data_IF_524325514709
#
_entry.id   IF_524325514709
#
_cell.length_a   1.000
_cell.length_b   1.000
_cell.length_c   1.000
_cell.angle_alpha   90.00
_cell.angle_beta   90.00
_cell.angle_gamma   90.00
#
_symmetry.space_group_name_H-M   'P 1'
#
loop_
_entity.id
_entity.type
_entity.pdbx_description
1 polymer ?
#
# COMPACT_ATOMS: atom_id res chain seq x y z
N UNK A 1 -11.41 17.49 -7.24
CA UNK A 1 -11.96 16.84 -6.17
C UNK A 1 -12.07 14.94 -6.42
N UNK A 2 -11.47 15.09 -7.84
CA UNK A 2 -11.85 13.51 -8.13
C UNK A 2 -11.83 12.36 -6.78
N UNK A 3 -11.04 12.62 -5.99
CA UNK A 3 -11.01 11.29 -4.73
C UNK A 3 -12.42 11.09 -4.52
N UNK A 4 -13.27 11.99 -4.64
CA UNK A 4 -14.62 11.98 -4.01
C UNK A 4 -15.24 10.86 -4.47
N UNK A 5 -15.12 10.46 -5.95
CA UNK A 5 -15.54 9.86 -7.25
C UNK A 5 -15.30 8.82 -6.73
N UNK A 6 -14.08 8.17 -6.61
CA UNK A 6 -12.97 6.94 -6.07
C UNK A 6 -13.68 6.31 -4.78
N UNK A 7 -13.92 7.50 -4.10
CA UNK A 7 -14.56 6.65 -2.65
C UNK A 7 -16.06 6.78 -2.35
N UNK A 8 -16.77 7.18 -3.40
CA UNK A 8 -18.31 6.88 -3.53
C UNK A 8 -18.45 5.63 -4.43
N UNK A 9 -17.37 5.64 -5.67
CA UNK A 9 -17.46 4.10 -6.42
C UNK A 9 -17.33 3.22 -5.87
N UNK A 10 -16.38 3.00 -4.56
CA UNK A 10 -16.36 2.26 -3.60
C UNK A 10 -17.05 1.94 -2.93
N UNK A 11 -17.17 2.69 -2.07
CA UNK A 11 -18.80 2.82 -0.57
C UNK A 11 -19.60 2.33 -1.33
N UNK A 12 -20.66 2.89 -2.49
CA UNK A 12 -21.74 2.62 -2.92
C UNK A 12 -22.02 0.86 -2.94
N UNK A 13 -21.09 -0.01 -4.31
CA UNK A 13 -21.12 -1.17 -4.29
C UNK A 13 -20.83 -1.97 -3.15
N UNK A 14 -20.17 -1.82 -1.83
CA UNK A 14 -19.54 -2.54 -0.51
C UNK A 14 -20.92 -2.09 0.54
N UNK A 15 -21.72 -1.19 0.43
CA UNK A 15 -22.88 -1.02 1.05
C UNK A 15 -24.31 -1.57 0.66
N UNK A 16 -23.84 -1.84 -0.83
CA UNK A 16 -24.90 -2.99 -1.25
C UNK A 16 -25.14 -4.21 -1.06
N UNK A 17 -23.70 -4.70 -1.08
CA UNK A 17 -23.64 -6.12 -1.48
C UNK A 17 -22.32 -6.57 -0.27
N UNK A 18 -21.64 -5.60 -0.10
CA UNK A 18 -21.17 -6.37 1.37
C UNK A 18 -21.39 -6.62 2.91
N UNK A 19 -21.04 -7.74 3.41
CA UNK A 19 -21.57 -7.43 4.37
C UNK A 19 -20.97 -7.04 5.36
N UNK A 20 -21.75 -6.54 5.98
CA UNK A 20 -21.53 -5.04 7.17
C UNK A 20 -21.42 -5.50 8.42
N UNK A 21 -21.74 -6.66 8.52
CA UNK A 21 -21.51 -7.17 9.95
C UNK A 21 -19.77 -7.72 10.06
N UNK A 22 -19.26 -8.23 8.89
CA UNK A 22 -17.92 -8.64 9.11
C UNK A 22 -16.93 -7.27 9.48
N UNK A 23 -15.90 -7.97 10.75
CA UNK A 23 -14.72 -6.87 11.60
C UNK A 23 -14.18 -6.19 10.21
N UNK A 24 -13.71 -7.25 9.05
CA UNK A 24 -13.02 -6.98 7.87
C UNK A 24 -13.52 -5.45 7.25
N UNK A 25 -14.69 -5.96 6.69
CA UNK A 25 -15.54 -4.96 6.11
C UNK A 25 -15.71 -3.59 6.49
N UNK A 26 -15.96 -3.43 7.86
CA UNK A 26 -15.89 -2.25 8.84
C UNK A 26 -14.48 -1.69 8.83
N UNK A 27 -13.27 -2.67 8.85
CA UNK A 27 -12.12 -1.81 8.76
C UNK A 27 -11.48 -1.26 7.59
N UNK A 28 -12.11 -1.51 6.43
CA UNK A 28 -12.21 -1.19 4.94
C UNK A 28 -12.83 -0.38 5.04
N UNK A 29 -14.28 0.17 5.41
CA UNK A 29 -15.25 1.39 5.41
C UNK A 29 -14.51 2.45 6.12
N UNK A 30 -13.99 2.06 7.37
CA UNK A 30 -13.28 2.82 8.15
C UNK A 30 -12.21 3.71 7.95
N UNK A 31 -11.24 2.81 7.10
CA UNK A 31 -10.15 2.81 6.73
C UNK A 31 -10.40 3.91 5.22
N UNK A 32 -11.47 4.04 4.21
CA UNK A 32 -12.08 4.82 3.15
C UNK A 32 -12.44 6.29 3.88
N UNK A 33 -13.00 6.19 4.86
CA UNK A 33 -13.79 7.07 5.13
C UNK A 33 -12.85 8.00 6.27
N UNK A 34 -11.93 7.52 7.21
CA UNK A 34 -10.86 8.03 8.00
C UNK A 34 -9.84 8.86 7.14
N UNK A 35 -9.16 8.15 5.86
CA UNK A 35 -8.22 8.69 5.12
C UNK A 35 -8.66 9.53 3.93
N UNK A 36 -10.35 9.81 3.83
CA UNK A 36 -10.73 9.98 2.49
C UNK A 36 -11.60 11.27 3.38
N UNK A 37 -11.82 11.53 4.69
CA UNK A 37 -11.93 13.55 5.15
C UNK A 37 -10.66 13.02 5.54
N UNK A 38 -9.82 12.96 5.92
CA UNK A 38 -8.36 13.82 6.10
C UNK A 38 -7.69 13.97 5.06
N UNK A 39 -7.79 13.43 3.53
CA UNK A 39 -7.54 14.00 2.35
C UNK A 39 -8.69 15.44 2.17
N UNK A 40 -10.16 15.07 1.92
CA UNK A 40 -10.89 15.67 1.44
C UNK A 40 -10.03 17.61 2.05
N UNK A 41 -10.70 17.77 4.07
CA UNK A 41 -10.12 18.69 4.33
C UNK A 41 -8.54 19.72 4.01
N UNK A 42 -7.87 18.51 3.55
CA UNK A 42 -6.52 19.13 2.65
C UNK A 42 -6.84 19.73 1.56
N UNK A 43 -7.25 18.71 0.74
CA UNK A 43 -7.47 19.56 -0.90
C UNK A 43 -8.82 20.64 -0.30
N UNK A 44 -9.92 20.82 0.36
CA UNK A 44 -11.00 21.31 0.84
C UNK A 44 -10.03 22.99 0.94
N UNK A 45 -9.20 23.02 2.17
CA UNK A 45 -7.90 24.14 2.48
C UNK A 45 -7.07 24.76 1.11
N UNK A 46 -6.88 24.00 0.70
CA UNK A 46 -5.91 24.40 -1.01
C UNK A 46 -6.80 24.39 -1.97
N UNK A 47 -8.40 24.38 -2.28
CA UNK A 47 -8.44 24.74 -3.28
C UNK A 47 -9.64 26.43 -2.86
N UNK A 48 -10.52 25.66 -1.69
CA UNK A 48 -11.86 26.93 -1.68
C UNK A 48 -11.11 28.07 -0.74
N UNK A 49 -9.99 27.53 0.43
CA UNK A 49 -9.39 28.89 1.38
C UNK A 49 -8.19 29.13 0.54
N UNK A 50 -7.58 28.72 -0.65
CA UNK A 50 -6.69 28.99 -1.45
C UNK A 50 -5.14 29.06 -0.55
N UNK A 51 -5.09 28.42 0.47
CA UNK A 51 -3.97 27.88 0.95
C UNK A 51 -3.27 26.78 0.61
N UNK A 52 -2.01 26.92 -0.06
CA UNK A 52 -1.13 26.47 -0.75
C UNK A 52 -0.97 25.18 0.41
N UNK A 53 -0.65 25.42 1.35
CA UNK A 53 -0.38 24.51 2.54
C UNK A 53 -0.67 23.64 2.85
N UNK A 54 -2.05 23.29 2.44
CA UNK A 54 -2.97 22.69 3.25
C UNK A 54 -2.96 22.30 4.96
N UNK A 55 -3.18 21.30 4.83
CA UNK A 55 -3.44 19.88 6.24
C UNK A 55 -1.82 20.42 6.56
N UNK A 56 -1.63 20.70 7.88
CA UNK A 56 -0.25 20.64 8.53
C UNK A 56 0.44 19.28 8.34
N UNK A 57 1.77 18.81 8.21
CA UNK A 57 1.65 17.19 8.05
C UNK A 57 1.72 16.51 9.84
N UNK A 58 1.64 17.16 10.30
CA UNK A 58 1.52 16.29 11.79
C UNK A 58 0.08 16.44 12.04
N UNK A 59 -0.91 16.75 11.04
CA UNK A 59 -2.73 16.38 11.70
C UNK A 59 -2.72 15.65 10.36
N UNK A 60 -2.17 15.46 8.99
CA UNK A 60 -1.71 14.17 8.26
C UNK A 60 -1.71 12.83 9.28
N UNK A 61 -0.19 13.15 9.58
CA UNK A 61 0.51 11.68 9.86
C UNK A 61 -0.59 11.77 11.58
N UNK A 62 -1.16 12.26 12.07
CA UNK A 62 -2.25 12.45 13.35
C UNK A 62 -2.95 11.28 13.17
N UNK A 63 -3.94 11.81 12.01
CA UNK A 63 -5.12 10.71 11.60
C UNK A 63 -4.56 9.47 10.81
N UNK A 64 -3.49 9.11 10.22
CA UNK A 64 -2.80 7.70 10.26
C UNK A 64 -2.70 7.04 11.24
N UNK A 65 -1.49 7.89 11.72
CA UNK A 65 -1.40 6.53 13.38
C UNK A 65 -2.68 7.00 14.15
N UNK A 66 -4.09 7.13 14.34
CA UNK A 66 -5.09 6.98 14.71
C UNK A 66 -6.03 5.81 14.08
N UNK A 67 -5.64 5.59 12.47
CA UNK A 67 -6.41 4.69 12.01
C UNK A 67 -5.99 3.47 12.08
N UNK A 68 -4.01 3.58 12.03
CA UNK A 68 -3.24 2.44 12.19
C UNK A 68 -3.48 1.83 13.39
N UNK A 69 -3.57 2.68 14.81
CA UNK A 69 -3.68 2.28 16.09
C UNK A 69 -5.40 1.50 15.94
N UNK A 70 -6.22 1.85 15.46
CA UNK A 70 -7.60 1.38 15.37
C UNK A 70 -7.36 -0.53 14.39
N UNK A 71 -6.96 -0.12 13.62
CA UNK A 71 -6.37 -1.02 12.81
C UNK A 71 -5.95 -2.55 13.52
N UNK A 72 -4.78 -1.99 14.20
CA UNK A 72 -3.90 -2.85 14.94
C UNK A 72 -4.50 -2.99 16.34
N UNK A 73 -5.12 -2.45 17.21
CA UNK A 73 -5.84 -2.71 18.14
C UNK A 73 -7.32 -3.94 17.97
N UNK A 74 -7.79 -3.55 16.84
CA UNK A 74 -9.01 -3.92 15.92
C UNK A 74 -8.23 -5.68 15.81
N UNK A 75 -7.26 -5.55 15.29
CA UNK A 75 -6.52 -7.05 15.17
C UNK A 75 -5.98 -7.82 16.54
N UNK A 76 -5.83 -7.28 17.17
CA UNK A 76 -5.44 -7.67 18.42
C UNK A 76 -6.79 -8.28 19.50
N UNK A 77 -8.06 -7.22 19.73
CA UNK A 77 -8.98 -7.35 20.12
C UNK A 77 -9.80 -8.11 20.10
N UNK A 78 -10.22 -7.67 18.35
CA UNK A 78 -11.76 -8.25 18.24
C UNK A 78 -11.44 -10.26 18.32
N UNK A 79 -12.51 -10.80 18.57
CA UNK A 79 -12.54 -12.13 18.56
C UNK A 79 -13.18 -12.87 16.72
N UNK A 80 -13.37 -11.94 16.29
CA UNK A 80 -13.59 -12.37 14.75
C UNK A 80 -12.31 -12.32 13.83
N UNK A 81 -11.25 -11.58 14.24
CA UNK A 81 -10.08 -11.70 13.90
C UNK A 81 -9.60 -13.08 14.21
N UNK A 82 -9.25 -13.75 13.40
CA UNK A 82 -8.34 -15.23 13.35
C UNK A 82 -7.99 -15.57 12.40
N UNK A 83 -6.77 -16.66 12.28
CA UNK A 83 -6.14 -17.32 11.42
C UNK A 83 -6.25 -18.57 10.95
N UNK A 84 -6.12 -19.31 10.53
CA UNK A 84 -5.83 -20.79 10.12
C UNK A 84 -4.85 -20.97 9.18
N UNK A 85 -3.61 -21.34 10.82
CA UNK A 85 -2.46 -21.38 10.17
C UNK A 85 -1.93 -22.74 9.32
N UNK A 86 -2.64 -23.56 9.46
CA UNK A 86 -2.30 -24.89 8.57
C UNK A 86 -3.47 -25.76 8.23
N UNK A 87 -3.72 -25.79 6.68
CA UNK A 87 -4.64 -26.17 5.96
C UNK A 87 -4.44 -27.46 5.30
N UNK A 88 -4.97 -29.05 5.83
CA UNK A 88 -4.16 -29.80 5.10
C UNK A 88 -5.54 -30.42 4.24
N UNK A 89 -5.18 -30.71 2.74
CA UNK A 89 -6.18 -31.35 2.15
C UNK A 89 -5.99 -32.98 2.02
N UNK A 90 -6.65 -33.72 2.53
CA UNK A 90 -6.83 -35.15 2.87
C UNK A 90 -7.62 -35.80 1.78
N UNK A 91 -7.60 -36.88 0.75
CA UNK A 91 -8.04 -37.31 -0.43
C UNK A 91 -8.63 -38.79 0.49
N UNK A 92 -9.92 -38.54 1.08
CA UNK A 92 -10.37 -40.19 1.62
C UNK A 92 -11.92 -40.20 0.86
N UNK A 93 -11.96 -41.45 0.47
CA UNK A 93 -12.93 -42.40 -0.78
C UNK A 93 -13.20 -41.12 -1.58
N UNK A 94 -11.84 -40.78 -2.66
CA UNK A 94 -12.53 -39.78 -3.51
C UNK A 94 -13.42 -38.33 -3.58
N UNK A 95 -13.10 -38.28 -2.31
CA UNK A 95 -13.45 -37.02 -1.12
C UNK A 95 -12.35 -35.97 -1.24
N UNK A 96 -12.51 -34.90 -1.36
CA UNK A 96 -11.24 -33.69 -0.94
C UNK A 96 -11.70 -33.22 0.17
N UNK A 97 -11.14 -33.83 1.75
CA UNK A 97 -11.50 -33.29 3.15
C UNK A 97 -10.88 -32.68 3.25
N UNK A 98 -11.12 -31.52 3.66
CA UNK A 98 -10.35 -30.19 4.86
C UNK A 98 -9.92 -30.04 5.42
N UNK A 99 -8.62 -30.57 6.28
CA UNK A 99 -9.10 -30.22 7.49
C UNK A 99 -8.35 -29.42 7.80
N UNK A 100 -8.40 -28.35 8.98
CA UNK A 100 -8.21 -27.26 9.29
C UNK A 100 -7.50 -27.14 10.92
N UNK A 101 -6.29 -26.56 10.76
CA UNK A 101 -5.96 -25.92 12.47
C UNK A 101 -7.06 -25.90 13.16
N UNK A 102 -7.34 -25.67 14.12
CA UNK A 102 -7.83 -24.65 15.33
C UNK A 102 -7.52 -23.14 14.63
N UNK A 103 -9.24 -22.54 14.66
CA UNK A 103 -8.65 -20.81 14.59
C UNK A 103 -8.01 -20.12 15.53
N UNK A 104 -7.07 -19.66 15.23
CA UNK A 104 -6.06 -18.80 16.23
C UNK A 104 -5.83 -17.43 16.00
N UNK A 105 -5.89 -16.54 17.12
CA UNK A 105 -4.74 -15.17 17.11
C UNK A 105 -3.76 -15.50 17.37
N UNK A 106 -2.66 -15.28 16.29
CA UNK A 106 -1.47 -15.39 16.11
C UNK A 106 -1.18 -13.80 14.91
N UNK A 107 0.34 -13.99 15.49
CA UNK A 107 1.55 -12.56 15.52
C UNK A 107 2.17 -13.06 13.84
N UNK A 108 1.67 -14.21 13.37
CA UNK A 108 2.30 -15.08 11.78
C UNK A 108 2.14 -13.90 11.20
N UNK A 109 3.24 -14.13 9.83
CA UNK A 109 3.01 -12.97 8.57
C UNK A 109 3.67 -13.70 7.37
N UNK A 110 2.89 -13.75 6.30
CA UNK A 110 4.02 -14.13 5.44
C UNK A 110 5.12 -13.32 4.62
N UNK A 111 6.38 -14.47 4.50
CA UNK A 111 7.36 -13.56 4.27
C UNK A 111 7.88 -14.46 3.10
N UNK A 112 8.15 -13.29 1.78
CA UNK A 112 8.69 -13.78 0.81
C UNK A 112 9.98 -14.44 0.77
N UNK A 113 10.53 -15.31 -0.08
CA UNK A 113 11.96 -15.94 -0.33
C UNK A 113 11.90 -16.74 0.67
N UNK A 114 11.12 -17.09 1.53
CA UNK A 114 11.66 -17.89 2.59
C UNK A 114 10.57 -19.14 2.44
N UNK A 115 10.88 -20.24 3.28
CA UNK A 115 10.53 -21.75 2.71
C UNK A 115 9.36 -21.72 3.95
N UNK A 116 8.54 -22.26 3.91
CA UNK A 116 7.32 -21.85 4.62
C UNK A 116 6.86 -20.71 4.67
N UNK A 117 7.07 -20.14 4.03
CA UNK A 117 6.36 -18.47 3.80
C UNK A 117 6.00 -17.66 4.93
N UNK A 118 6.53 -18.34 6.00
CA UNK A 118 5.96 -17.68 7.41
C UNK A 118 6.88 -17.19 8.63
N UNK A 119 6.81 -15.92 8.96
CA UNK A 119 7.37 -15.44 10.01
C UNK A 119 6.59 -14.99 10.88
N UNK A 120 6.77 -15.45 12.49
CA UNK A 120 6.21 -15.24 13.67
C UNK A 120 7.21 -14.48 14.26
N UNK A 121 6.27 -13.17 14.39
CA UNK A 121 6.95 -11.43 15.06
C UNK A 121 7.02 -12.36 16.79
N UNK A 122 6.67 -13.13 17.44
CA UNK A 122 6.90 -13.83 18.64
C UNK A 122 8.08 -14.22 18.91
N UNK A 123 9.17 -14.76 17.88
CA UNK A 123 10.28 -15.28 17.90
C UNK A 123 11.72 -14.06 18.05
N UNK A 124 10.85 -13.11 17.68
CA UNK A 124 11.65 -11.68 17.78
C UNK A 124 12.01 -11.37 19.24
N UNK A 125 10.80 -12.13 20.06
CA UNK A 125 11.37 -11.48 21.62
C UNK A 125 11.24 -12.99 22.40
N UNK A 126 11.91 -14.12 21.99
CA UNK A 126 11.44 -15.44 22.63
C UNK A 126 12.76 -14.80 24.38
N UNK A 127 13.56 -13.91 23.99
CA UNK A 127 14.79 -13.43 25.22
C UNK A 127 13.86 -13.32 26.61
N UNK A 128 12.45 -12.50 26.16
CA UNK A 128 11.52 -12.04 26.71
C UNK A 128 10.57 -12.75 28.00
N UNK A 129 10.68 -14.25 27.93
CA UNK A 129 9.93 -15.28 27.87
C UNK A 129 8.55 -15.43 27.72
N UNK A 130 8.19 -16.70 27.63
CA UNK A 130 6.90 -16.60 27.04
C UNK A 130 5.74 -15.81 27.68
N UNK A 131 5.25 -15.34 28.59
CA UNK A 131 4.56 -14.41 28.82
C UNK A 131 4.62 -13.12 28.43
N UNK A 132 5.84 -12.71 28.66
CA UNK A 132 5.69 -10.96 27.57
C UNK A 132 5.95 -11.17 25.88
N UNK A 133 6.87 -12.48 25.56
CA UNK A 133 6.94 -12.39 24.06
C UNK A 133 5.52 -12.74 23.15
N UNK A 134 4.54 -13.07 23.81
CA UNK A 134 3.35 -12.17 22.62
C UNK A 134 2.68 -11.26 22.93
N UNK A 135 2.94 -10.88 23.64
CA UNK A 135 2.11 -9.05 24.05
C UNK A 135 3.50 -8.24 23.61
N UNK A 136 4.62 -8.45 23.74
CA UNK A 136 5.55 -7.68 22.66
C UNK A 136 5.14 -7.82 21.52
N UNK A 137 5.22 -9.06 20.78
CA UNK A 137 4.74 -9.67 19.47
C UNK A 137 3.47 -8.32 19.10
N UNK A 138 2.23 -8.42 19.56
CA UNK A 138 1.33 -7.51 19.67
C UNK A 138 1.68 -6.50 19.58
N UNK A 139 2.04 -5.85 21.04
CA UNK A 139 2.71 -4.32 20.73
C UNK A 139 3.37 -3.44 19.64
N UNK A 140 4.60 -4.36 18.85
CA UNK A 140 5.58 -4.85 17.70
C UNK A 140 4.40 -4.68 16.77
N UNK A 141 3.47 -5.52 16.34
CA UNK A 141 2.66 -5.31 15.51
C UNK A 141 2.10 -4.30 15.23
N UNK A 142 0.86 -3.65 16.22
CA UNK A 142 0.44 -2.62 16.20
C UNK A 142 1.31 -1.54 16.05
N UNK A 143 2.78 -1.28 16.11
CA UNK A 143 3.53 -0.38 16.11
C UNK A 143 3.93 -0.36 14.62
N UNK A 144 3.83 -1.38 13.93
CA UNK A 144 4.43 -1.88 12.98
C UNK A 144 3.22 -1.16 11.58
N UNK A 145 1.93 -1.73 12.23
CA UNK A 145 0.51 -1.09 11.75
C UNK A 145 0.44 0.00 11.35
N UNK A 146 0.60 0.95 12.35
CA UNK A 146 0.89 2.27 11.90
C UNK A 146 1.90 2.95 11.36
N UNK A 147 3.04 2.02 11.33
CA UNK A 147 4.10 2.37 10.39
C UNK A 147 3.57 2.60 8.81
N UNK A 148 3.11 1.23 8.87
CA UNK A 148 2.98 0.90 7.17
C UNK A 148 1.38 1.49 6.77
N UNK A 149 1.06 1.83 7.47
CA UNK A 149 -0.14 2.78 7.25
C UNK A 149 -0.03 4.12 6.79
N UNK A 150 1.25 4.56 7.48
CA UNK A 150 1.60 6.22 7.44
C UNK A 150 2.81 6.20 6.23
N UNK A 151 3.58 4.99 5.76
CA UNK A 151 4.46 4.72 4.75
C UNK A 151 3.70 4.70 3.33
N UNK A 152 2.54 3.68 3.20
CA UNK A 152 2.07 3.26 2.07
C UNK A 152 1.38 4.27 1.67
N UNK A 153 0.38 4.90 2.76
CA UNK A 153 -0.09 6.44 2.23
C UNK A 153 0.46 7.59 1.67
N UNK A 154 1.28 7.74 2.24
CA UNK A 154 2.03 9.05 2.17
C UNK A 154 3.10 8.43 1.03
N UNK A 155 3.50 7.40 0.27
CA UNK A 155 3.95 6.70 -0.82
C UNK A 155 2.93 7.07 -1.71
N UNK A 156 1.95 6.37 -1.62
CA UNK A 156 0.49 6.53 -2.56
C UNK A 156 0.23 7.72 -2.93
N UNK A 157 0.35 8.81 -2.04
CA UNK A 157 0.29 10.56 -2.41
C UNK A 157 1.22 11.02 -2.80
N UNK A 158 2.47 10.48 -2.75
CA UNK A 158 3.99 11.06 -3.50
C UNK A 158 3.62 10.68 -4.86
N UNK A 159 3.24 9.18 -5.28
CA UNK A 159 2.97 8.53 -6.77
C UNK A 159 2.14 9.58 -7.19
N UNK A 160 1.31 10.31 -6.71
CA UNK A 160 0.03 10.98 -7.31
C UNK A 160 0.28 12.49 -7.89
N UNK A 161 1.44 12.38 -8.87
CA UNK A 161 2.38 13.57 -9.29
C UNK A 161 2.41 14.00 -11.34
N UNK A 162 1.74 12.81 -11.39
CA UNK A 162 1.70 12.64 -12.80
C UNK A 162 -0.07 11.98 -13.64
N UNK A 163 -0.22 12.29 -14.81
CA UNK A 163 -1.77 11.83 -14.72
C UNK A 163 -1.55 10.16 -15.42
N UNK A 164 -2.70 9.14 -14.47
CA UNK A 164 -2.73 8.50 -14.47
C UNK A 164 -2.08 7.56 -13.74
N UNK A 165 -0.89 7.95 -13.03
CA UNK A 165 0.44 6.86 -12.43
C UNK A 165 -0.02 6.51 -10.96
N UNK A 166 -0.60 7.34 -10.37
CA UNK A 166 -1.20 6.80 -9.57
C UNK A 166 -2.25 6.05 -9.20
N UNK A 167 -3.40 6.59 -10.05
CA UNK A 167 -4.54 5.17 -10.66
C UNK A 167 -4.32 4.07 -11.09
N UNK A 168 -3.32 3.84 -11.91
CA UNK A 168 -2.75 3.05 -12.67
C UNK A 168 -1.84 1.79 -11.88
N UNK A 169 -1.05 2.39 -11.51
CA UNK A 169 -0.50 1.82 -10.14
C UNK A 169 -0.79 1.03 -8.98
N UNK A 170 -1.94 1.83 -8.60
CA UNK A 170 -3.05 1.32 -7.76
C UNK A 170 -3.77 0.13 -7.96
N UNK A 171 -4.24 0.25 -9.16
CA UNK A 171 -5.20 -0.50 -9.63
C UNK A 171 -4.43 -1.77 -10.04
N UNK A 172 -3.31 -1.97 -10.45
CA UNK A 172 -2.28 -2.99 -10.80
C UNK A 172 -2.57 -3.65 -9.22
N UNK A 173 -1.45 -3.15 -8.22
CA UNK A 173 -1.77 -3.38 -6.68
C UNK A 173 -2.66 -3.73 -6.25
N UNK A 174 -4.01 -3.16 -5.94
CA UNK A 174 -5.20 -3.52 -6.04
C UNK A 174 -5.70 -5.23 -6.32
N UNK A 175 -5.35 -4.99 -7.46
CA UNK A 175 -5.36 -6.17 -8.15
C UNK A 175 -4.71 -7.33 -7.97
N UNK A 176 -3.63 -7.51 -7.97
CA UNK A 176 -2.23 -8.36 -6.84
C UNK A 176 -3.08 -8.85 -5.83
N UNK A 177 -3.23 -7.86 -4.65
CA UNK A 177 -4.38 -8.10 -3.74
C UNK A 177 -5.91 -8.45 -3.18
N UNK A 178 -6.27 -8.12 -4.67
CA UNK A 178 -7.84 -9.00 -4.49
C UNK A 178 -7.02 -10.48 -5.05
N UNK A 179 -6.35 -11.16 -5.66
CA UNK A 179 -6.05 -12.74 -6.19
C UNK A 179 -5.49 -12.94 -4.79
N UNK A 180 -4.88 -12.23 -3.91
CA UNK A 180 -4.18 -12.68 -2.65
C UNK A 180 -5.19 -12.76 -1.72
N UNK A 181 -6.65 -12.23 -1.72
CA UNK A 181 -7.81 -12.09 -0.91
C UNK A 181 -8.31 -13.27 -0.81
N UNK A 182 -8.39 -13.25 -2.41
CA UNK A 182 -9.98 -14.88 -2.85
C UNK A 182 -8.49 -15.60 -2.58
N UNK A 183 -7.24 -16.28 -2.84
CA UNK A 183 -6.09 -17.37 -2.34
C UNK A 183 -7.04 -17.22 -0.91
N UNK A 184 -6.44 -16.66 0.00
CA UNK A 184 -6.45 -16.90 1.31
C UNK A 184 -7.88 -16.80 1.97
N UNK A 185 -8.99 -15.90 0.87
CA UNK A 185 -10.35 -16.92 1.19
C UNK A 185 -10.95 -17.99 1.27
N UNK A 186 -10.26 -19.34 0.43
CA UNK A 186 -10.53 -20.21 0.42
C UNK A 186 -9.73 -21.49 0.67
N UNK A 187 -10.00 -22.37 1.34
CA UNK A 187 -9.16 -23.76 2.28
C UNK A 187 -8.35 -24.16 1.34
N UNK A 188 -8.82 -24.59 0.46
CA UNK A 188 -8.06 -25.84 -0.71
C UNK A 188 -7.03 -24.59 -1.16
N UNK A 189 -7.76 -23.59 -2.14
CA UNK A 189 -6.46 -23.17 -2.57
C UNK A 189 -5.60 -22.06 -1.91
N UNK A 190 -6.12 -21.78 -0.38
CA UNK A 190 -5.09 -21.21 0.36
C UNK A 190 -3.87 -22.57 0.74
N UNK A 191 -4.48 -23.91 1.08
CA UNK A 191 -3.64 -25.44 1.06
C UNK A 191 -2.72 -25.60 0.11
N UNK A 192 -3.17 -25.74 -1.02
CA UNK A 192 -2.29 -25.64 -2.78
C UNK A 192 -1.48 -24.94 -2.55
N UNK A 193 -0.89 -23.45 -1.70
CA UNK A 193 -0.12 -22.64 -2.01
C UNK A 193 0.88 -22.45 -0.90
N UNK A 194 0.36 -23.31 0.32
CA UNK A 194 0.94 -23.03 1.37
C UNK A 194 1.06 -21.75 2.10
N UNK A 195 -0.16 -20.96 1.91
CA UNK A 195 -0.80 -20.09 2.62
C UNK A 195 -1.55 -20.21 3.94
N UNK A 196 -1.83 -19.02 4.79
CA UNK A 196 -2.38 -19.00 5.44
C UNK A 196 -3.71 -18.35 5.28
N UNK A 197 -5.01 -19.60 5.37
CA UNK A 197 -6.36 -19.39 5.23
C UNK A 197 -7.08 -18.17 6.38
N UNK A 198 -7.66 -17.48 6.15
CA UNK A 198 -8.14 -16.13 7.04
C UNK A 198 -9.80 -16.48 6.81
N UNK A 199 -10.54 -17.18 7.91
CA UNK A 199 -12.29 -16.85 7.79
C UNK A 199 -12.77 -15.81 7.55
N UNK A 200 -13.68 -15.37 7.12
CA UNK A 200 -14.26 -14.13 6.61
C UNK A 200 -13.59 -13.53 5.69
N UNK A 201 -12.85 -13.69 5.26
CA UNK A 201 -11.88 -12.51 3.90
C UNK A 201 -12.71 -12.55 2.90
N UNK A 202 -13.40 -13.06 2.65
CA UNK A 202 -14.19 -13.43 1.22
C UNK A 202 -14.82 -11.80 1.31
N UNK A 203 -14.95 -10.98 2.42
CA UNK A 203 -15.80 -9.76 2.15
C UNK A 203 -14.42 -9.04 1.76
N UNK A 204 -13.20 -9.45 2.24
CA UNK A 204 -11.93 -8.61 1.54
C UNK A 204 -11.79 -8.73 0.17
N UNK A 205 -12.20 -9.20 -0.69
CA UNK A 205 -12.73 -9.83 -2.40
C UNK A 205 -13.10 -8.72 -2.51
N UNK A 206 -14.39 -8.80 -2.66
CA UNK A 206 -15.79 -7.86 -2.73
C UNK A 206 -15.43 -6.54 -2.52
N UNK A 207 -14.76 -6.29 -1.36
CA UNK A 207 -14.19 -4.42 -1.21
C UNK A 207 -13.15 -4.40 -2.36
N UNK A 208 -12.29 -5.23 -2.33
CA UNK A 208 -10.86 -4.81 -3.14
C UNK A 208 -11.42 -5.15 -4.54
N UNK A 209 -12.37 -6.07 -5.17
CA UNK A 209 -13.41 -6.09 -6.42
C UNK A 209 -13.61 -4.49 -6.77
N UNK A 210 -14.49 -4.13 -5.74
CA UNK A 210 -14.88 -2.45 -5.79
C UNK A 210 -13.96 -1.51 -5.72
N UNK A 211 -12.45 -1.47 -4.80
CA UNK A 211 -11.67 -0.64 -5.06
C UNK A 211 -10.93 -0.86 -6.60
N UNK A 212 -10.70 -1.98 -7.05
CA UNK A 212 -9.85 -1.99 -8.15
C UNK A 212 -10.96 -1.94 -9.65
N UNK A 213 -12.13 -2.04 -9.83
CA UNK A 213 -13.33 -1.18 -10.58
C UNK A 213 -13.34 -0.06 -10.47
N UNK A 214 -13.37 1.12 -9.43
CA UNK A 214 -13.68 2.22 -8.96
C UNK A 214 -12.29 2.92 -9.44
N UNK A 215 -10.83 2.10 -9.64
CA UNK A 215 -9.52 3.03 -10.03
C UNK A 215 -9.65 2.64 -11.28
N UNK A 216 -10.05 1.71 -12.36
CA UNK A 216 -9.83 1.43 -13.98
C UNK A 216 -11.04 2.30 -14.55
N UNK A 217 -11.95 2.55 -14.05
CA UNK A 217 -13.07 3.63 -14.06
C UNK A 217 -13.00 4.87 -14.06
N UNK A 218 -11.83 5.70 -12.89
CA UNK A 218 -11.79 6.70 -12.68
C UNK A 218 -9.95 6.70 -13.57
N UNK A 219 -9.62 6.02 -14.17
CA UNK A 219 -8.27 5.84 -15.32
C UNK A 219 -8.95 6.24 -16.15
N UNK A 220 -9.69 5.96 -16.94
CA UNK A 220 -10.35 6.21 -17.97
C UNK A 220 -10.63 8.30 -18.26
N UNK A 221 -10.75 8.65 -16.97
CA UNK A 221 -10.93 10.29 -17.17
C UNK A 221 -9.53 10.74 -16.48
N UNK A 222 -8.71 9.96 -15.74
CA UNK A 222 -7.25 10.43 -15.00
C UNK A 222 -5.89 10.39 -16.00
N UNK A 223 -6.54 9.20 -16.89
CA UNK A 223 -5.19 9.17 -18.07
C UNK A 223 -5.13 10.40 -19.34
N UNK A 224 -3.77 10.40 -19.26
CA UNK A 224 -3.30 11.73 -20.28
C UNK A 224 -3.91 12.13 -21.02
N UNK A 225 -4.34 12.89 -21.70
CA UNK A 225 -4.10 14.19 -21.04
C UNK A 225 -5.56 14.02 -19.68
N UNK A 226 -5.30 14.22 -18.45
CA UNK A 226 -6.02 14.15 -17.70
C UNK A 226 -7.35 15.17 -17.48
N UNK A 227 -8.84 15.10 -17.84
CA UNK A 227 -9.69 15.24 -16.98
C UNK A 227 -10.28 15.85 -15.56
N UNK A 228 -9.48 15.05 -14.73
CA UNK A 228 -9.80 14.50 -13.59
C UNK A 228 -8.99 14.68 -12.43
N UNK A 229 -8.84 14.90 -11.81
CA UNK A 229 -7.03 15.01 -10.76
C UNK A 229 -8.00 14.44 -9.38
N UNK A 230 -6.98 13.47 -9.01
CA UNK A 230 -7.21 12.83 -7.69
C UNK A 230 -7.23 13.71 -6.47
N UNK A 231 -6.23 14.68 -6.32
CA UNK A 231 -6.14 14.86 -5.22
C UNK A 231 -5.26 13.78 -3.57
N UNK A 232 -4.85 14.74 -2.70
CA UNK A 232 -4.90 14.22 -1.30
C UNK A 232 -6.20 13.39 -1.21
N UNK A 233 -7.25 13.63 -1.52
CA UNK A 233 -8.67 13.02 -0.57
C UNK A 233 -8.64 11.51 -1.74
N UNK A 234 -8.28 11.03 -2.85
CA UNK A 234 -7.79 9.83 -3.43
C UNK A 234 -7.15 9.25 -3.46
N UNK A 235 -5.49 9.98 -3.24
CA UNK A 235 -4.57 9.13 -2.52
C UNK A 235 -3.79 8.95 -1.81
N UNK A 236 -4.51 9.40 -0.59
CA UNK A 236 -4.08 9.13 0.43
C UNK A 236 -5.05 7.94 0.94
N UNK A 237 -5.98 7.91 0.78
CA UNK A 237 -7.17 6.68 1.04
C UNK A 237 -6.75 5.58 0.14
N UNK A 238 -6.55 5.59 -1.06
CA UNK A 238 -5.53 4.55 -1.65
C UNK A 238 -4.86 3.60 -1.24
N UNK A 239 -3.75 4.60 -0.54
CA UNK A 239 -2.44 3.87 0.03
C UNK A 239 -2.90 3.40 1.47
N UNK A 240 -3.97 3.51 2.15
CA UNK A 240 -4.72 3.03 2.88
C UNK A 240 -5.23 1.89 2.81
N UNK A 241 -6.06 1.76 1.88
CA UNK A 241 -6.72 0.51 1.35
C UNK A 241 -5.75 -0.51 0.98
N UNK A 242 -4.80 -0.04 0.53
CA UNK A 242 -3.53 -1.04 0.23
C UNK A 242 -2.93 -1.84 1.37
N UNK A 243 -2.43 -0.77 2.27
CA UNK A 243 -1.86 -1.31 3.41
C UNK A 243 -2.60 -1.93 4.63
N UNK A 244 -3.76 -1.34 4.85
CA UNK A 244 -4.69 -1.88 5.62
C UNK A 244 -5.32 -3.57 5.16
N UNK A 245 -5.93 -3.45 3.79
CA UNK A 245 -5.44 -4.72 3.19
C UNK A 245 -4.64 -5.67 3.24
N UNK A 246 -3.49 -5.49 3.01
CA UNK A 246 -2.73 -6.46 3.31
C UNK A 246 -2.54 -6.84 4.18
N UNK A 247 -2.29 -5.73 5.68
CA UNK A 247 -2.32 -6.17 7.34
C UNK A 247 -3.14 -7.09 7.61
N UNK A 248 -4.33 -6.87 7.03
CA UNK A 248 -5.52 -8.03 6.99
C UNK A 248 -5.21 -9.50 7.18
N UNK A 249 -5.38 -9.51 5.84
CA UNK A 249 -4.54 -10.63 5.12
C UNK A 249 -2.69 -11.36 5.81
N UNK A 250 -2.02 -10.73 6.77
CA UNK A 250 -0.92 -11.07 7.45
C UNK A 250 0.19 -11.00 6.39
N UNK A 251 0.42 -10.46 5.05
CA UNK A 251 0.84 -9.91 3.80
C UNK A 251 1.39 -8.95 4.11
N UNK A 252 1.44 -8.09 4.96
CA UNK A 252 2.49 -6.51 5.32
C UNK A 252 3.95 -6.69 4.84
N UNK A 253 4.52 -7.74 5.11
CA UNK A 253 5.97 -8.07 4.52
C UNK A 253 6.07 -7.98 3.03
N UNK A 254 5.33 -8.31 2.39
CA UNK A 254 5.02 -8.03 0.97
C UNK A 254 4.63 -6.70 0.21
N UNK A 255 4.57 -5.92 1.14
CA UNK A 255 4.03 -4.74 0.66
C UNK A 255 5.67 -3.70 0.31
N UNK A 256 6.52 -3.89 0.78
CA UNK A 256 8.10 -3.25 0.20
C UNK A 256 8.28 -4.07 -1.11
N UNK A 257 8.05 -5.02 -1.56
CA UNK A 257 8.10 -5.52 -3.05
C UNK A 257 6.68 -4.81 -3.95
N UNK A 258 5.58 -5.05 -3.58
CA UNK A 258 4.35 -5.15 -3.89
C UNK A 258 4.27 -3.52 -4.84
N UNK A 259 4.44 -2.84 -3.45
CA UNK A 259 4.76 -1.09 -3.67
C UNK A 259 6.06 -0.56 -3.63
N UNK A 260 6.89 -1.19 -3.96
CA UNK A 260 7.97 -0.38 -4.44
C UNK A 260 8.21 0.53 -5.43
N UNK A 261 7.52 1.06 -6.02
CA UNK A 261 7.06 2.03 -6.47
C UNK A 261 6.89 2.96 -5.78
N UNK A 262 6.04 3.09 -4.69
CA UNK A 262 5.53 3.97 -3.72
C UNK A 262 7.24 3.93 -3.20
N UNK A 263 7.72 3.08 -2.81
CA UNK A 263 8.95 3.44 -1.63
C UNK A 263 10.11 4.08 -2.61
N UNK A 264 10.85 3.44 -3.92
CA UNK A 264 11.33 4.64 -4.50
C UNK A 264 10.60 6.12 -4.55
N UNK A 265 9.32 6.31 -4.62
CA UNK A 265 9.25 7.31 -4.65
C UNK A 265 9.65 8.85 -2.92
N UNK A 266 9.05 7.78 -2.26
CA UNK A 266 9.71 8.12 -0.49
C UNK A 266 11.15 8.39 -0.90
N UNK A 267 11.80 7.16 -1.00
CA UNK A 267 13.31 7.48 -1.08
C UNK A 267 13.97 8.65 -1.65
N UNK A 268 13.62 8.90 -2.78
CA UNK A 268 13.65 10.10 -3.40
C UNK A 268 13.11 10.95 -2.99
N UNK A 269 12.17 11.56 -2.13
CA UNK A 269 12.04 12.51 -1.92
C UNK A 269 12.96 13.00 -0.09
N UNK A 270 13.54 11.86 0.63
CA UNK A 270 13.99 11.91 1.31
C UNK A 270 15.22 11.57 1.27
N UNK A 271 16.43 11.74 -0.21
CA UNK A 271 17.85 12.00 -0.44
C UNK A 271 17.51 13.45 -1.22
N UNK A 272 16.86 14.17 -1.53
CA UNK A 272 16.53 15.33 -1.73
C UNK A 272 16.03 16.37 -1.04
N UNK A 273 15.42 16.04 0.19
CA UNK A 273 15.45 16.79 1.57
C UNK A 273 16.41 16.67 2.39
N UNK A 274 17.37 15.94 2.62
CA UNK A 274 18.68 15.84 3.26
C UNK A 274 19.51 16.50 2.34
N UNK A 275 19.65 16.63 1.26
CA UNK A 275 20.71 17.54 0.42
C UNK A 275 20.32 18.59 0.96
N UNK A 276 18.74 19.20 0.69
CA UNK A 276 18.51 20.36 0.63
C UNK A 276 18.79 21.32 2.37
N UNK A 277 18.21 20.01 3.39
CA UNK A 277 18.84 21.02 4.59
C UNK A 277 20.21 20.54 5.51
N UNK A 278 21.00 19.99 4.69
CA UNK A 278 22.58 19.32 4.54
C UNK A 278 23.57 19.97 3.90
N UNK A 279 23.15 20.15 2.69
CA UNK A 279 24.03 21.33 1.96
C UNK A 279 24.90 19.65 1.07
N UNK A 280 24.84 18.66 1.40
CA UNK A 280 25.56 17.49 0.52
C UNK A 280 26.07 17.87 -0.55
N UNK A 281 27.20 17.38 -1.33
CA UNK A 281 27.85 18.00 -2.70
C UNK A 281 27.38 17.03 -3.53
N UNK A 282 27.21 15.57 -2.97
CA UNK A 282 26.03 13.93 -3.84
C UNK A 282 25.00 14.49 -3.65
N UNK A 283 24.22 13.74 -4.84
CA UNK A 283 23.17 13.91 -4.94
C UNK A 283 22.40 12.50 -5.87
N UNK A 284 21.34 11.60 -5.78
CA UNK A 284 21.26 10.67 -5.98
C UNK A 284 19.83 11.26 -7.59
N UNK A 285 19.35 11.99 -6.88
CA UNK A 285 18.31 12.16 -7.88
C UNK A 285 18.30 14.05 -8.05
N UNK A 286 17.86 14.63 -9.66
CA UNK A 286 17.72 15.87 -10.11
C UNK A 286 16.70 16.45 -8.88
N UNK A 287 15.54 15.88 -8.67
CA UNK A 287 13.92 16.34 -8.20
C UNK A 287 12.92 15.17 -7.46
N UNK A 288 12.53 15.40 -6.46
CA UNK A 288 11.78 14.37 -5.84
C UNK A 288 10.34 15.12 -6.62
N UNK A 289 9.72 13.96 -6.60
CA UNK A 289 9.31 12.72 -6.34
C UNK A 289 10.13 12.44 -7.36
N UNK A 290 10.58 10.96 -7.16
CA UNK A 290 11.09 10.48 -8.31
C UNK A 290 10.84 10.63 -9.87
N UNK A 291 9.27 10.24 -10.06
CA UNK A 291 9.22 10.50 -11.98
C UNK A 291 9.21 12.44 -11.77
N UNK A 292 9.75 12.87 -11.46
CA UNK A 292 9.85 14.49 -11.35
C UNK A 292 11.40 14.20 -11.68
N UNK A 293 12.49 13.41 -12.08
CA UNK A 293 13.33 12.92 -11.90
C UNK A 293 13.86 12.62 -13.17
N UNK A 294 13.24 12.47 -13.94
CA UNK A 294 13.03 11.99 -15.17
C UNK A 294 12.44 13.05 -16.24
N UNK A 295 11.61 14.47 -16.08
CA UNK A 295 11.10 15.23 -16.03
C UNK A 295 11.69 16.34 -16.02
N UNK A 296 12.75 15.94 -15.02
CA UNK A 296 13.69 17.30 -15.02
C UNK A 296 14.76 17.40 -15.96
N UNK A 297 14.92 18.44 -16.80
CA UNK A 297 16.50 18.55 -17.63
C UNK A 297 17.29 18.99 -16.62
N UNK A 298 19.08 18.68 -16.68
CA UNK A 298 20.02 18.93 -16.05
C UNK A 298 19.90 20.68 -16.02
N UNK A 299 19.13 21.25 -17.08
CA UNK A 299 19.71 22.81 -17.33
C UNK A 299 18.87 23.64 -16.23
N UNK A 300 17.60 22.75 -16.05
CA UNK A 300 16.39 23.42 -15.20
C UNK A 300 16.79 23.41 -13.60
N UNK A 301 17.18 22.21 -12.98
CA UNK A 301 18.55 21.82 -12.36
C UNK A 301 19.36 23.18 -11.82
N UNK A 302 19.87 23.38 -12.71
CA UNK A 302 21.32 24.44 -12.79
C UNK A 302 20.92 25.56 -12.59
N UNK A 303 19.63 25.99 -12.95
CA UNK A 303 18.56 27.40 -12.91
C UNK A 303 18.24 27.11 -11.55
N UNK A 304 17.21 26.52 -11.28
CA UNK A 304 17.05 26.00 -9.96
C UNK A 304 17.93 25.87 -8.81
N UNK A 305 19.37 25.43 -8.98
CA UNK A 305 20.54 25.74 -8.04
C UNK A 305 21.36 26.50 -8.83
N UNK A 306 21.61 27.66 -8.82
CA UNK A 306 22.98 27.96 -9.72
C UNK A 306 24.20 27.63 -9.31
N UNK A 307 24.13 27.52 -7.67
CA UNK A 307 25.43 27.36 -6.70
C UNK A 307 26.04 25.97 -6.53
N UNK A 308 25.21 25.26 -6.70
CA UNK A 308 25.22 23.80 -6.69
C UNK A 308 26.71 23.20 -7.27
N UNK A 309 27.49 22.73 -6.66
CA UNK A 309 28.32 22.00 -7.11
C UNK A 309 28.09 20.38 -6.99
N UNK A 310 27.11 19.89 -6.88
CA UNK A 310 26.71 18.77 -7.08
C UNK A 310 27.37 18.23 -8.71
N UNK A 311 27.91 17.22 -8.68
CA UNK A 311 27.94 16.36 -9.75
C UNK A 311 27.20 14.97 -9.62
N UNK A 312 26.40 15.06 -10.52
CA UNK A 312 25.96 13.49 -10.54
C UNK A 312 27.23 12.32 -11.26
N UNK A 313 27.36 11.52 -10.62
CA UNK A 313 28.27 10.73 -11.08
C UNK A 313 28.07 9.85 -12.57
N UNK A 314 28.92 9.25 -12.88
CA UNK A 314 28.61 8.91 -14.30
C UNK A 314 27.92 9.22 -15.83
N UNK A 315 27.35 10.34 -15.73
CA UNK A 315 26.95 10.77 -16.99
C UNK A 315 27.67 11.62 -17.69
N UNK A 316 27.34 11.44 -18.88
CA UNK A 316 27.77 12.28 -19.90
C UNK A 316 26.24 13.28 -20.55
N UNK A 317 26.21 13.55 -21.74
CA UNK A 317 25.02 14.43 -22.48
C UNK A 317 23.68 13.67 -22.53
N UNK A 318 23.97 12.33 -22.11
CA UNK A 318 22.38 11.77 -22.06
C UNK A 318 21.45 12.28 -20.44
N UNK A 319 21.76 13.09 -20.06
CA UNK A 319 21.49 13.12 -18.52
C UNK A 319 20.07 14.48 -18.58
N UNK A 320 20.36 15.07 -20.31
CA UNK A 320 19.57 16.14 -20.43
C UNK A 320 18.45 15.36 -21.11
N UNK A 321 18.22 13.99 -21.23
CA UNK A 321 17.14 13.49 -22.01
C UNK A 321 15.56 13.78 -20.68
N UNK A 322 15.04 14.51 -21.15
CA UNK A 322 13.60 14.93 -20.28
C UNK A 322 12.69 13.77 -21.34
N UNK A 323 11.96 12.67 -20.26
CA UNK A 323 10.97 12.39 -20.82
C UNK A 323 9.65 12.60 -20.68
N UNK A 324 8.90 12.48 -22.09
CA UNK A 324 7.41 13.09 -22.16
C UNK A 324 6.49 12.28 -20.62
N UNK A 325 5.53 12.93 -20.24
CA UNK A 325 4.69 12.24 -19.25
C UNK A 325 4.46 11.15 -19.28
N UNK A 326 3.65 10.89 -20.44
CA UNK A 326 3.29 9.40 -20.83
C UNK A 326 4.19 8.29 -20.25
N UNK A 327 5.37 8.23 -21.03
CA UNK A 327 6.18 7.58 -21.35
C UNK A 327 6.56 7.06 -19.76
N UNK A 328 6.99 8.30 -19.13
CA UNK A 328 7.20 8.14 -17.67
C UNK A 328 5.74 6.97 -16.70
N UNK A 329 4.54 7.40 -17.07
CA UNK A 329 3.63 6.72 -16.35
C UNK A 329 3.58 5.05 -17.09
N UNK A 330 3.89 5.22 -17.89
CA UNK A 330 4.05 3.37 -18.62
C UNK A 330 4.71 2.66 -18.38
N UNK A 331 5.99 3.61 -17.87
CA UNK A 331 7.41 2.89 -17.54
C UNK A 331 7.30 2.46 -15.90
N UNK A 332 6.32 3.24 -15.31
CA UNK A 332 5.75 3.10 -14.53
C UNK A 332 4.93 1.83 -13.75
N UNK A 333 3.68 1.37 -14.64
CA UNK A 333 2.75 1.13 -14.46
C UNK A 333 3.59 -0.65 -15.05
N UNK A 334 4.52 -0.63 -16.44
CA UNK A 334 5.61 -1.65 -16.68
C UNK A 334 5.93 -2.20 -15.39
N UNK A 335 6.59 -1.77 -14.59
CA UNK A 335 7.59 -1.97 -13.35
C UNK A 335 7.12 -2.40 -12.04
N UNK A 336 5.58 -1.55 -11.78
CA UNK A 336 4.83 -2.20 -11.01
C UNK A 336 3.72 -3.41 -11.73
N UNK A 337 3.74 -3.83 -12.58
CA UNK A 337 3.43 -4.93 -12.99
C UNK A 337 4.31 -6.58 -13.07
N UNK A 338 5.61 -5.80 -13.12
CA UNK A 338 6.95 -6.99 -13.01
C UNK A 338 7.03 -6.85 -11.33
N UNK A 339 6.88 -6.28 -10.72
CA UNK A 339 7.21 -6.21 -9.23
C UNK A 339 5.65 -6.79 -8.45
N UNK A 340 4.81 -6.75 -9.04
CA UNK A 340 3.36 -7.61 -8.77
C UNK A 340 3.46 -9.43 -9.11
N UNK A 341 3.77 -9.23 -10.59
CA UNK A 341 4.20 -10.59 -11.14
C UNK A 341 5.38 -11.34 -10.06
N UNK A 342 6.24 -10.27 -9.57
CA UNK A 342 7.72 -10.96 -8.77
C UNK A 342 7.18 -11.48 -7.51
N UNK A 343 6.32 -10.84 -6.94
CA UNK A 343 5.56 -11.40 -5.56
C UNK A 343 4.76 -12.31 -5.91
N UNK A 344 3.64 -12.10 -6.42
CA UNK A 344 3.20 -13.55 -6.79
C UNK A 344 3.62 -14.56 -6.71
N UNK A 345 5.25 -14.23 -7.85
CA UNK A 345 6.33 -15.98 -7.98
C UNK A 345 6.94 -16.23 -6.98
N UNK A 346 6.83 -15.61 -5.24
CA UNK A 346 7.66 -15.78 -4.19
C UNK A 346 6.91 -16.74 -3.76
N UNK A 347 5.35 -16.98 -3.84
CA UNK A 347 4.76 -17.95 -3.20
C UNK A 347 4.78 -19.19 -3.79
N UNK A 348 5.59 -19.51 -4.82
CA UNK A 348 6.12 -20.52 -5.93
C UNK A 348 7.18 -20.93 -5.87
N UNK A 349 8.17 -20.31 -5.23
CA UNK A 349 9.57 -20.76 -4.86
C UNK A 349 9.70 -21.67 -3.55
N UNK A 350 9.67 -22.99 -3.85
CA UNK A 350 9.95 -23.58 -2.49
C UNK A 350 11.19 -24.26 -1.80
#
# INVERSE_FOLDING_TARGET
MGGVIILTSILIPVLLVGKLHSVYTLLMIATTLVLGILGFADDYIKTFKHNKDGLKPKVKLGGQVLLGLIVGLTLRFSPAVQINETVEVKIENNKEIVVKSPDVKSTRTTIPFVKNHNLNYADLFRWAGPKWMYNLAWVFLVLLTVFIVAAVSNGSNLNDGMDGMASGNSAIIGLTLLLLAYISSNAVTASHLDLMYIPGSEELVVFLAAFVGALIGFLWFNSFPAQIFMGDTGSLTIGGIIAVSAIIMHKELLLPLLCGVFLFEIFANFDVGHFVKHGKKHRIWKKAPLHDHFRTSYSDFKKAWPNSTVTFKGRGDGFNNVHHEVKITIRFWIVTILLAAFTLLTFKIR
#
